data_IF_975839396194
#
_entry.id   IF_975839396194
#
_cell.length_a   1.000
_cell.length_b   1.000
_cell.length_c   1.000
_cell.angle_alpha   90.00
_cell.angle_beta   90.00
_cell.angle_gamma   90.00
#
_symmetry.space_group_name_H-M   'P 1'
#
loop_
_entity.id
_entity.type
_entity.pdbx_description
1 polymer ?
#
# COMPACT_ATOMS: atom_id res chain seq x y z
N UNK A 1 -16.07 12.13 0.55
CA UNK A 1 -16.68 11.18 -0.56
C UNK A 1 -17.41 10.17 0.15
N UNK A 2 -18.97 9.78 0.42
CA UNK A 2 -19.22 9.80 1.31
C UNK A 2 -20.35 8.18 0.95
N UNK A 3 -20.19 6.95 1.21
CA UNK A 3 -20.80 5.80 1.33
C UNK A 3 -21.56 5.24 2.42
N UNK A 4 -22.99 4.50 1.73
CA UNK A 4 -23.82 4.01 2.40
C UNK A 4 -23.86 2.31 2.69
N UNK A 5 -23.94 1.60 3.94
CA UNK A 5 -23.89 0.50 3.83
C UNK A 5 -25.41 -0.32 3.43
N UNK A 6 -25.00 -1.66 2.41
CA UNK A 6 -26.43 -2.03 1.94
C UNK A 6 -26.99 -2.76 3.26
N UNK A 7 -27.86 -2.93 2.60
CA UNK A 7 -28.59 -4.31 3.44
C UNK A 7 -28.08 -5.79 4.18
N UNK A 8 -27.23 -5.88 3.54
CA UNK A 8 -26.05 -6.93 3.82
C UNK A 8 -25.23 -6.68 4.43
N UNK A 9 -25.01 -5.28 5.51
CA UNK A 9 -23.54 -5.07 6.05
C UNK A 9 -22.22 -4.72 5.58
N UNK A 10 -22.42 -4.81 3.78
CA UNK A 10 -21.44 -4.52 3.05
C UNK A 10 -21.51 -2.80 2.53
N UNK A 11 -20.02 -2.50 2.36
CA UNK A 11 -19.76 -1.22 1.67
C UNK A 11 -19.33 -1.65 0.58
N UNK A 12 -19.13 -0.14 -0.93
CA UNK A 12 -18.60 -0.69 -1.68
C UNK A 12 -17.48 0.39 -2.05
N UNK A 13 -16.20 -0.14 -2.11
CA UNK A 13 -15.04 1.18 -2.44
C UNK A 13 -15.33 1.33 -4.01
N UNK A 14 -15.25 3.08 -4.25
CA UNK A 14 -15.65 3.40 -5.38
C UNK A 14 -14.72 3.27 -6.56
N UNK A 15 -14.61 3.17 -7.51
CA UNK A 15 -13.67 2.55 -8.78
C UNK A 15 -12.76 3.52 -8.84
N UNK A 16 -12.54 4.67 -8.34
CA UNK A 16 -11.34 5.77 -8.75
C UNK A 16 -10.59 5.17 -7.40
N UNK A 17 -11.09 5.28 -6.49
CA UNK A 17 -10.37 4.51 -4.91
C UNK A 17 -9.91 3.09 -5.65
N UNK A 18 -10.48 2.39 -5.68
CA UNK A 18 -9.77 1.00 -6.67
C UNK A 18 -9.08 1.28 -6.88
N UNK A 19 -8.90 1.81 -7.94
CA UNK A 19 -7.62 1.99 -9.39
C UNK A 19 -6.19 2.88 -8.58
N UNK A 20 -7.01 4.00 -7.88
CA UNK A 20 -5.62 4.60 -7.41
C UNK A 20 -5.36 3.75 -6.33
N UNK A 21 -5.84 3.01 -5.36
CA UNK A 21 -5.02 2.40 -4.04
C UNK A 21 -4.57 1.15 -4.58
N UNK A 22 -4.99 0.38 -6.15
CA UNK A 22 -4.72 -1.03 -6.37
C UNK A 22 -5.33 -2.00 -6.16
N UNK A 23 -6.44 -2.16 -5.59
CA UNK A 23 -7.64 -2.53 -5.10
C UNK A 23 -8.20 -3.41 -6.21
N UNK A 24 -8.13 -4.52 -6.82
CA UNK A 24 -8.30 -5.52 -7.40
C UNK A 24 -8.94 -6.43 -7.13
N UNK A 25 -10.02 -7.15 -7.88
CA UNK A 25 -10.84 -8.50 -7.10
C UNK A 25 -10.04 -9.25 -6.39
N UNK A 26 -10.28 -10.03 -5.59
CA UNK A 26 -9.93 -10.79 -4.37
C UNK A 26 -8.56 -10.10 -3.69
N UNK A 27 -8.11 -8.82 -4.02
CA UNK A 27 -7.08 -8.10 -2.79
C UNK A 27 -8.15 -8.19 -1.22
N UNK A 28 -7.71 -9.34 -0.59
CA UNK A 28 -8.05 -9.28 0.84
C UNK A 28 -7.68 -8.16 1.45
N UNK A 29 -8.43 -7.57 2.31
CA UNK A 29 -7.93 -6.04 2.99
C UNK A 29 -8.32 -6.84 4.62
N UNK A 30 -7.97 -5.58 5.34
CA UNK A 30 -8.05 -5.84 6.74
C UNK A 30 -8.63 -4.80 7.01
N UNK A 31 -9.60 -5.10 8.15
CA UNK A 31 -10.58 -3.77 8.84
C UNK A 31 -10.28 -3.55 10.51
N UNK A 32 -9.30 -2.11 10.58
CA UNK A 32 -8.94 -1.69 11.54
C UNK A 32 -9.89 -0.75 12.64
N UNK A 33 -10.30 -1.09 13.94
CA UNK A 33 -10.71 0.09 14.23
C UNK A 33 -9.95 1.22 14.41
N UNK A 34 -10.12 2.56 14.35
CA UNK A 34 -9.30 3.38 14.22
C UNK A 34 -9.45 4.84 15.19
N UNK A 35 -9.71 4.77 16.49
CA UNK A 35 -10.39 5.43 17.29
C UNK A 35 -11.93 5.53 16.99
N UNK A 36 -12.58 6.66 16.46
CA UNK A 36 -14.34 6.46 16.38
C UNK A 36 -14.47 6.70 14.88
N UNK A 37 -13.33 5.73 14.29
CA UNK A 37 -13.78 5.38 12.69
C UNK A 37 -12.87 4.04 12.31
N UNK A 38 -13.39 3.71 11.16
CA UNK A 38 -12.01 2.40 10.62
C UNK A 38 -11.85 2.35 9.75
N UNK A 39 -10.59 2.08 9.71
CA UNK A 39 -9.55 1.59 8.53
C UNK A 39 -9.56 0.61 7.80
N UNK A 40 -9.28 0.66 6.56
CA UNK A 40 -9.26 -0.38 5.54
C UNK A 40 -7.91 -0.17 5.06
N UNK A 41 -7.39 -1.43 4.60
CA UNK A 41 -5.54 -1.46 3.93
C UNK A 41 -5.25 -3.24 3.99
N UNK A 42 -5.16 -3.13 2.70
CA UNK A 42 -4.56 -4.31 1.85
C UNK A 42 -3.47 -4.63 3.14
N UNK A 43 -4.50 -6.61 3.12
CA UNK A 43 -3.63 -7.27 3.94
C UNK A 43 -2.08 -7.11 3.58
N UNK A 44 -1.42 -6.49 3.60
CA UNK A 44 0.18 -6.96 3.68
C UNK A 44 0.99 -8.51 3.66
N UNK A 45 0.93 -8.82 2.99
CA UNK A 45 1.35 -10.53 2.18
C UNK A 45 2.92 -10.77 2.88
N UNK A 46 3.46 -9.00 2.59
CA UNK A 46 4.95 -8.59 2.36
C UNK A 46 5.49 -7.36 2.66
N UNK A 47 4.97 -7.36 4.21
CA UNK A 47 5.57 -6.05 4.65
C UNK A 47 7.25 -6.73 4.55
N UNK A 48 7.76 -5.73 4.10
CA UNK A 48 9.53 -5.78 3.95
C UNK A 48 9.59 -6.17 5.17
N UNK A 49 10.73 -7.10 5.77
CA UNK A 49 11.29 -7.21 6.97
C UNK A 49 11.78 -6.32 7.57
N UNK A 50 11.34 -5.29 8.34
CA UNK A 50 12.34 -3.99 9.02
C UNK A 50 13.71 -4.82 9.81
N UNK A 51 14.75 -4.29 9.26
CA UNK A 51 15.81 -4.45 9.56
C UNK A 51 16.77 -3.33 10.84
N UNK A 52 17.52 -3.80 11.66
CA UNK A 52 17.85 -2.95 12.47
C UNK A 52 19.73 -2.69 11.59
N UNK A 53 19.96 -1.37 11.56
CA UNK A 53 21.59 -0.83 11.21
C UNK A 53 21.32 0.70 11.94
N UNK A 54 22.48 0.45 12.37
CA UNK A 54 23.47 1.74 13.26
C UNK A 54 22.14 2.01 14.25
N UNK A 55 21.45 1.30 14.81
CA UNK A 55 20.46 1.50 15.72
C UNK A 55 18.99 2.06 15.22
N UNK A 56 19.27 2.25 13.73
CA UNK A 56 17.90 3.07 13.41
C UNK A 56 17.19 1.68 12.61
N UNK A 57 15.69 1.82 12.71
CA UNK A 57 14.94 0.57 11.98
C UNK A 57 14.87 0.95 10.47
N UNK A 58 15.40 0.27 9.37
CA UNK A 58 15.52 0.09 7.91
C UNK A 58 14.63 -0.81 7.33
N UNK A 59 14.14 -0.02 6.41
CA UNK A 59 13.22 -1.74 5.34
C UNK A 59 14.84 -2.35 5.09
N UNK A 60 14.57 -4.08 5.08
CA UNK A 60 15.61 -4.85 4.64
C UNK A 60 15.83 -5.07 3.52
N UNK A 61 16.17 -5.87 2.71
CA UNK A 61 16.61 -6.13 1.62
C UNK A 61 15.24 -6.72 0.94
N UNK A 62 15.12 -6.61 -0.34
CA UNK A 62 13.95 -7.41 -0.93
C UNK A 62 14.96 -8.76 -1.90
N UNK A 63 14.66 -9.53 -1.74
CA UNK A 63 15.79 -10.77 -2.78
C UNK A 63 15.09 -10.06 -3.84
N UNK A 64 16.42 -10.73 -4.80
CA UNK A 64 16.57 -10.26 -6.31
C UNK A 64 15.98 -8.55 -6.29
N UNK A 65 15.98 -7.92 -5.71
CA UNK A 65 16.09 -6.26 -5.85
C UNK A 65 17.00 -5.99 -6.34
N UNK A 66 17.49 -5.47 -7.49
CA UNK A 66 18.97 -4.80 -7.82
C UNK A 66 18.29 -3.71 -8.39
N UNK A 67 18.74 -2.74 -7.52
CA UNK A 67 18.43 -1.20 -8.46
C UNK A 67 20.14 -0.30 -9.18
N UNK A 68 20.48 -0.55 -10.23
CA UNK A 68 21.31 0.26 -10.91
C UNK A 68 21.44 1.53 -11.12
N UNK A 69 22.44 2.22 -11.18
CA UNK A 69 22.68 3.58 -11.32
C UNK A 69 21.81 4.00 -12.53
N UNK A 70 21.86 3.12 -13.39
CA UNK A 70 20.99 3.62 -14.51
C UNK A 70 19.54 3.48 -14.15
N UNK A 71 19.16 2.74 -13.20
CA UNK A 71 17.44 2.88 -12.95
C UNK A 71 17.22 4.29 -12.25
N UNK A 72 18.08 4.33 -11.19
CA UNK A 72 18.53 5.79 -10.97
C UNK A 72 18.40 7.28 -11.23
N UNK A 73 19.07 7.22 -12.72
CA UNK A 73 18.96 8.22 -13.38
C UNK A 73 17.82 8.29 -13.92
N UNK A 74 17.06 6.85 -14.54
CA UNK A 74 16.23 6.98 -15.32
C UNK A 74 14.55 7.54 -14.65
N UNK A 75 15.05 7.21 -13.01
CA UNK A 75 13.84 7.65 -12.64
C UNK A 75 13.87 9.13 -12.16
N UNK A 76 15.34 9.78 -11.64
CA UNK A 76 15.43 11.17 -11.76
C UNK A 76 14.80 12.05 -12.54
N UNK A 77 14.71 11.55 -13.93
CA UNK A 77 14.82 12.43 -15.36
C UNK A 77 13.42 12.55 -15.76
N UNK A 78 12.79 11.34 -15.38
CA UNK A 78 11.36 11.06 -15.31
C UNK A 78 10.22 11.97 -14.53
N UNK A 79 10.58 12.34 -13.62
CA UNK A 79 10.01 13.19 -12.48
C UNK A 79 10.34 14.68 -12.36
N UNK A 80 12.06 15.09 -13.17
CA UNK A 80 12.84 16.90 -13.86
C UNK A 80 11.48 17.25 -15.07
N UNK A 81 10.67 16.37 -15.76
CA UNK A 81 9.76 16.92 -16.93
C UNK A 81 8.60 17.23 -16.57
#
# INVERSE_FOLDING_TARGET
MTVTVDRLGRLVIPKALRVALGITPDTQLELIPDGAGLRIEPVQRRARPIETRDGLPVLGRVEGAVLTDEDVRRLRDDIQR
#
